data_IF_978210946800
#
_entry.id   IF_978210946800
#
_cell.length_a   1.000
_cell.length_b   1.000
_cell.length_c   1.000
_cell.angle_alpha   90.00
_cell.angle_beta   90.00
_cell.angle_gamma   90.00
#
_symmetry.space_group_name_H-M   'P 1'
#
loop_
_entity.id
_entity.type
_entity.pdbx_description
1 polymer ?
#
# COMPACT_ATOMS: atom_id res chain seq x y z
N UNK A 1 21.24 25.00 -33.28
CA UNK A 1 23.13 25.06 -33.23
C UNK A 1 23.09 23.90 -32.54
N UNK A 2 23.82 22.96 -32.53
CA UNK A 2 24.84 22.17 -31.61
C UNK A 2 24.80 21.97 -30.52
N UNK A 3 23.91 20.30 -30.37
CA UNK A 3 24.02 19.31 -29.24
C UNK A 3 25.87 18.79 -28.94
N UNK A 4 26.10 18.92 -27.14
CA UNK A 4 27.37 18.85 -26.80
C UNK A 4 26.90 17.78 -25.69
N UNK A 5 26.98 16.29 -26.13
CA UNK A 5 27.16 15.11 -26.00
C UNK A 5 28.63 14.96 -25.14
N UNK A 6 28.94 14.91 -23.57
CA UNK A 6 30.30 14.66 -22.96
C UNK A 6 29.98 13.38 -21.97
N UNK A 7 30.26 12.61 -22.39
CA UNK A 7 30.58 11.10 -21.65
C UNK A 7 32.43 11.31 -21.43
N UNK A 8 32.57 10.81 -20.48
CA UNK A 8 33.91 9.88 -19.83
C UNK A 8 34.25 8.43 -19.88
N UNK A 9 34.47 7.46 -20.35
CA UNK A 9 34.46 6.07 -19.91
C UNK A 9 35.63 5.94 -19.32
N UNK A 10 36.10 5.29 -18.57
CA UNK A 10 37.18 4.24 -18.55
C UNK A 10 37.84 4.25 -17.52
N UNK A 11 38.04 3.69 -15.75
CA UNK A 11 38.47 2.44 -15.61
C UNK A 11 38.50 1.42 -14.87
N UNK A 12 38.87 0.31 -14.93
CA UNK A 12 38.62 -0.71 -14.82
C UNK A 12 39.73 -1.21 -13.44
N UNK A 13 39.27 -2.10 -12.43
CA UNK A 13 40.31 -2.32 -11.75
C UNK A 13 39.53 -4.06 -10.90
N UNK A 14 40.09 -5.20 -11.91
CA UNK A 14 39.40 -6.79 -10.94
C UNK A 14 40.34 -7.09 -9.98
N UNK A 15 40.08 -7.66 -8.87
CA UNK A 15 40.86 -8.36 -8.08
C UNK A 15 40.03 -9.81 -7.50
N UNK A 16 40.44 -10.70 -8.25
CA UNK A 16 40.28 -12.27 -7.87
C UNK A 16 40.55 -12.44 -6.33
N UNK A 17 40.03 -13.40 -5.78
CA UNK A 17 40.29 -14.53 -5.16
C UNK A 17 39.04 -15.18 -4.82
N UNK A 18 38.59 -16.60 -5.70
CA UNK A 18 39.41 -17.59 -5.90
C UNK A 18 39.18 -18.13 -4.42
N UNK A 19 38.44 -19.83 -4.28
CA UNK A 19 38.22 -20.41 -3.31
C UNK A 19 37.79 -21.75 -4.02
N UNK A 20 38.11 -22.68 -4.44
CA UNK A 20 37.94 -23.79 -5.00
C UNK A 20 37.92 -25.21 -4.20
N UNK A 21 36.64 -25.51 -4.31
CA UNK A 21 35.92 -26.69 -4.36
C UNK A 21 37.07 -28.18 -3.05
N UNK A 22 36.62 -29.37 -3.46
CA UNK A 22 35.43 -30.21 -3.03
C UNK A 22 35.06 -31.35 -2.07
N UNK A 23 33.97 -31.47 -1.69
CA UNK A 23 33.76 -32.44 -1.00
C UNK A 23 32.66 -33.51 -1.36
N UNK A 24 32.62 -34.51 -1.76
CA UNK A 24 32.04 -35.85 -1.74
C UNK A 24 32.49 -37.44 -1.95
N UNK A 25 32.00 -38.51 -2.01
CA UNK A 25 31.48 -38.82 -0.57
C UNK A 25 31.41 -40.46 -0.46
N UNK A 26 31.00 -41.17 0.93
CA UNK A 26 31.28 -42.63 0.43
C UNK A 26 30.02 -42.74 2.51
N UNK A 27 29.80 -44.14 2.24
CA UNK A 27 28.50 -44.58 1.81
C UNK A 27 27.96 -45.55 3.15
N UNK A 28 26.24 -45.70 2.97
CA UNK A 28 25.42 -47.10 3.75
C UNK A 28 25.22 -46.25 4.85
N UNK A 29 23.51 -46.58 4.51
CA UNK A 29 22.87 -47.74 4.79
C UNK A 29 21.49 -47.49 5.08
N UNK A 30 20.23 -48.23 4.68
CA UNK A 30 18.86 -48.30 4.36
C UNK A 30 18.65 -48.35 5.71
N UNK A 31 17.59 -47.90 6.22
CA UNK A 31 16.34 -47.60 7.07
C UNK A 31 15.00 -47.30 6.79
N UNK A 32 14.39 -47.89 6.32
CA UNK A 32 12.48 -47.84 5.86
C UNK A 32 12.26 -47.17 7.49
N UNK A 33 11.49 -46.10 6.92
CA UNK A 33 11.04 -45.77 8.30
C UNK A 33 9.90 -44.81 7.92
N UNK A 34 8.91 -44.49 7.23
CA UNK A 34 8.20 -44.03 6.81
C UNK A 34 7.09 -43.08 8.03
N UNK A 35 7.57 -41.88 8.15
CA UNK A 35 7.09 -41.41 8.77
C UNK A 35 6.44 -39.90 8.51
N UNK A 36 5.85 -39.54 7.68
CA UNK A 36 5.16 -38.19 7.40
C UNK A 36 5.29 -37.15 8.89
N UNK A 37 6.00 -36.57 8.80
CA UNK A 37 5.77 -35.42 9.86
C UNK A 37 4.24 -35.08 9.75
N UNK A 38 4.39 -34.65 11.27
CA UNK A 38 2.35 -34.81 11.25
C UNK A 38 2.76 -33.03 10.03
N UNK A 39 1.70 -32.58 9.46
CA UNK A 39 1.42 -31.41 8.73
C UNK A 39 0.66 -30.54 9.79
N UNK A 40 1.77 -29.65 10.57
CA UNK A 40 0.92 -28.60 11.19
C UNK A 40 -0.02 -27.74 10.32
N UNK A 41 -1.00 -28.22 10.84
CA UNK A 41 -2.20 -26.98 10.70
C UNK A 41 -1.82 -25.44 10.61
N UNK A 42 -1.22 -25.04 9.97
CA UNK A 42 -0.58 -23.55 10.09
C UNK A 42 -2.73 -22.99 9.68
N UNK A 43 -3.23 -23.18 10.48
CA UNK A 43 -4.43 -22.30 10.54
C UNK A 43 -3.81 -21.03 10.83
N UNK A 44 -3.21 -20.33 10.10
CA UNK A 44 -2.73 -18.73 10.31
C UNK A 44 -3.85 -18.22 11.07
N UNK A 45 -3.61 -17.65 12.20
CA UNK A 45 -4.62 -16.97 13.25
C UNK A 45 -4.77 -15.72 12.59
N UNK A 46 -5.87 -15.31 11.90
CA UNK A 46 -6.17 -14.31 11.29
C UNK A 46 -5.82 -12.90 12.93
N UNK A 47 -4.98 -12.10 13.06
CA UNK A 47 -4.80 -11.22 14.02
C UNK A 47 -5.77 -10.28 13.73
N UNK A 48 -6.55 -9.82 14.78
CA UNK A 48 -7.82 -8.86 14.52
C UNK A 48 -6.99 -7.82 15.23
N UNK A 49 -6.75 -7.06 14.49
CA UNK A 49 -6.28 -5.63 14.03
C UNK A 49 -6.96 -4.00 14.84
N UNK A 50 -6.59 -3.22 15.48
CA UNK A 50 -7.36 -2.09 15.89
C UNK A 50 -7.02 -1.01 15.27
N UNK A 51 -7.76 0.11 15.37
CA UNK A 51 -7.27 1.50 14.79
C UNK A 51 -6.05 2.19 15.26
N UNK A 52 -5.95 2.03 16.51
CA UNK A 52 -4.80 2.24 17.14
C UNK A 52 -3.49 1.12 16.59
N UNK A 53 -3.66 0.19 16.50
CA UNK A 53 -2.69 -0.42 15.46
C UNK A 53 -2.00 -0.11 14.21
N UNK A 54 -3.02 0.06 13.48
CA UNK A 54 -3.09 0.78 11.95
C UNK A 54 -2.38 2.57 12.19
N UNK A 55 -2.83 3.35 12.97
CA UNK A 55 -2.36 4.52 13.61
C UNK A 55 -0.69 4.35 13.76
N UNK A 56 -0.40 3.79 14.49
CA UNK A 56 0.71 2.69 15.20
C UNK A 56 1.78 2.53 13.96
N UNK A 57 1.44 1.56 13.29
CA UNK A 57 2.25 1.39 11.79
C UNK A 57 2.36 2.49 10.93
N UNK A 58 1.16 3.07 10.83
CA UNK A 58 1.53 4.94 10.31
C UNK A 58 2.74 5.46 10.42
N UNK A 59 2.56 5.52 11.92
CA UNK A 59 3.25 6.95 13.05
C UNK A 59 4.66 6.14 12.40
N UNK A 60 4.92 5.00 12.09
CA UNK A 60 6.50 4.54 12.02
C UNK A 60 6.80 4.77 10.61
N UNK A 61 6.13 4.81 9.55
CA UNK A 61 6.10 4.93 8.43
C UNK A 61 6.89 6.48 7.87
N UNK A 62 7.45 6.47 6.66
CA UNK A 62 8.10 7.78 6.33
C UNK A 62 6.97 8.60 5.35
N UNK A 63 5.99 8.01 5.60
CA UNK A 63 4.32 8.68 4.85
C UNK A 63 3.89 9.69 6.22
N UNK A 64 4.38 9.57 7.49
CA UNK A 64 3.87 9.99 8.28
C UNK A 64 4.30 11.49 8.75
N UNK A 65 5.57 11.69 8.09
CA UNK A 65 6.76 13.02 8.40
C UNK A 65 5.60 14.14 8.10
N UNK A 66 5.18 15.36 8.81
CA UNK A 66 4.85 16.95 8.49
C UNK A 66 3.66 16.53 8.49
N UNK A 67 2.66 15.58 8.81
CA UNK A 67 1.62 15.65 8.27
C UNK A 67 0.65 15.30 9.62
N UNK A 68 -1.06 15.40 9.34
CA UNK A 68 -1.94 16.01 10.29
C UNK A 68 -3.02 14.59 9.92
N UNK A 69 -2.78 13.82 10.75
CA UNK A 69 -3.60 12.76 10.79
C UNK A 69 -5.59 12.95 11.03
N UNK A 70 -6.09 12.63 10.06
CA UNK A 70 -7.87 13.02 9.94
C UNK A 70 -8.86 11.84 10.59
N UNK A 71 -8.37 10.83 9.76
CA UNK A 71 -9.32 9.33 10.26
C UNK A 71 -8.08 8.54 10.13
N UNK A 72 -9.27 7.49 10.28
CA UNK A 72 -8.53 6.23 10.39
C UNK A 72 -9.72 4.81 10.55
N UNK A 73 -9.48 3.97 9.56
CA UNK A 73 -10.47 2.73 9.73
C UNK A 73 -9.56 1.26 9.51
N UNK A 74 -10.14 0.09 10.26
CA UNK A 74 -9.30 -1.10 10.10
C UNK A 74 -9.84 -1.98 8.50
N UNK A 75 -8.82 -2.68 8.26
CA UNK A 75 -9.70 -3.46 7.20
C UNK A 75 -9.84 -4.77 7.69
N UNK A 76 -11.31 -5.00 8.05
CA UNK A 76 -11.55 -6.37 8.61
C UNK A 76 -11.47 -7.47 7.84
N UNK A 77 -11.57 -7.03 6.55
CA UNK A 77 -10.95 -8.65 5.26
C UNK A 77 -9.52 -8.78 5.23
N UNK A 78 -9.07 -8.26 5.95
CA UNK A 78 -7.24 -8.18 5.57
C UNK A 78 -6.88 -8.60 3.99
N UNK A 79 -8.06 -8.06 2.95
CA UNK A 79 -7.67 -8.12 1.61
C UNK A 79 -6.22 -7.34 1.66
N UNK A 80 -5.65 -8.03 0.23
CA UNK A 80 -4.40 -6.89 -0.32
C UNK A 80 -3.25 -7.06 1.12
N UNK A 81 -3.39 -8.03 2.29
CA UNK A 81 -2.90 -7.90 3.40
C UNK A 81 -2.86 -6.52 4.05
N UNK A 82 -3.87 -5.53 3.55
CA UNK A 82 -4.46 -4.28 4.50
C UNK A 82 -4.66 -4.69 5.75
N UNK A 83 -3.84 -3.44 6.60
CA UNK A 83 -4.17 -3.88 8.42
C UNK A 83 -5.32 -2.36 8.29
N UNK A 84 -5.39 -1.36 7.56
CA UNK A 84 -6.75 -0.84 7.74
C UNK A 84 -5.90 0.83 6.77
N UNK A 85 -6.79 1.45 6.85
CA UNK A 85 -6.84 2.82 6.10
C UNK A 85 -6.64 4.04 7.15
N UNK A 86 -5.65 5.13 6.78
CA UNK A 86 -5.73 6.47 7.21
C UNK A 86 -6.25 7.30 6.36
N UNK A 87 -6.74 8.55 6.89
CA UNK A 87 -6.80 9.71 6.22
C UNK A 87 -5.81 11.00 6.91
N UNK A 88 -5.16 11.68 5.67
CA UNK A 88 -4.45 12.58 6.04
C UNK A 88 -4.07 13.69 5.13
N UNK A 89 -3.30 15.28 6.20
CA UNK A 89 -3.06 16.08 4.90
C UNK A 89 -1.54 15.98 5.37
N UNK A 90 -0.56 16.17 4.12
CA UNK A 90 0.91 16.54 3.80
C UNK A 90 0.61 18.15 4.00
N UNK A 91 1.53 18.44 5.06
CA UNK A 91 2.22 20.17 4.81
C UNK A 91 2.56 20.20 3.71
N UNK A 92 3.67 19.50 3.98
CA UNK A 92 4.26 19.62 1.66
C UNK A 92 2.92 19.52 0.39
N UNK A 93 2.27 18.85 0.60
CA UNK A 93 0.89 18.78 -0.47
C UNK A 93 -0.49 19.14 0.27
N UNK A 94 -0.54 20.19 0.64
CA UNK A 94 -1.84 20.49 1.32
C UNK A 94 -3.07 20.76 0.44
N UNK A 95 -3.13 20.25 -0.91
CA UNK A 95 -4.25 20.38 -2.18
C UNK A 95 -4.75 18.73 -2.03
N UNK A 96 -3.87 18.26 -1.31
CA UNK A 96 -4.45 16.43 -1.95
C UNK A 96 -4.59 16.11 -0.29
N UNK A 97 -5.99 15.36 -0.41
CA UNK A 97 -6.80 14.63 0.79
C UNK A 97 -6.17 13.28 0.51
N UNK A 98 -4.80 12.75 1.29
CA UNK A 98 -4.47 11.57 1.52
C UNK A 98 -5.19 10.67 2.25
N UNK A 99 -5.51 9.17 1.38
CA UNK A 99 -5.41 8.11 1.92
C UNK A 99 -4.59 7.13 2.07
N UNK A 100 -3.51 6.84 3.18
CA UNK A 100 -2.73 5.66 3.09
C UNK A 100 -3.06 4.55 3.54
N UNK A 101 -2.93 3.98 2.65
CA UNK A 101 -3.28 1.92 2.81
C UNK A 101 -2.20 1.33 3.77
N UNK A 102 -2.35 1.23 4.71
CA UNK A 102 -1.39 0.75 5.67
C UNK A 102 -1.41 -0.80 5.84
N UNK A 103 -0.51 -1.29 5.07
CA UNK A 103 -0.39 -3.29 5.07
C UNK A 103 0.26 -3.30 6.47
N UNK A 104 -0.29 -5.23 7.01
CA UNK A 104 0.54 -5.90 7.85
C UNK A 104 1.87 -5.78 7.98
N UNK A 105 2.10 -5.67 6.55
CA UNK A 105 3.98 -5.62 6.83
C UNK A 105 4.71 -4.07 7.04
N UNK A 106 3.50 -3.05 7.86
CA UNK A 106 3.86 -2.01 7.96
C UNK A 106 4.44 -1.14 6.84
N UNK A 107 4.25 -1.70 5.40
CA UNK A 107 4.61 -0.59 4.49
C UNK A 107 3.03 -0.02 4.36
N UNK A 108 3.21 1.33 3.95
CA UNK A 108 2.39 2.57 3.87
C UNK A 108 2.23 2.93 1.98
N UNK A 109 1.03 2.68 1.30
CA UNK A 109 0.88 2.59 0.03
C UNK A 109 0.04 3.98 -0.15
N UNK A 110 0.40 5.40 -0.39
CA UNK A 110 -0.35 6.58 -0.37
C UNK A 110 -0.96 6.91 -1.40
N UNK A 111 -2.23 7.09 -1.89
CA UNK A 111 -3.23 8.05 -3.45
C UNK A 111 -4.16 9.11 -2.26
N UNK A 112 -4.57 9.87 -3.22
CA UNK A 112 -5.83 10.72 -2.96
C UNK A 112 -6.46 11.27 -3.95
N UNK A 113 -7.37 12.14 -3.93
CA UNK A 113 -7.87 13.11 -5.03
C UNK A 113 -7.14 14.14 -4.30
N UNK A 114 -6.35 15.29 -5.39
CA UNK A 114 -6.83 16.63 -5.36
C UNK A 114 -7.85 17.42 -4.69
N UNK A 115 -8.27 17.60 -3.71
CA UNK A 115 -9.38 17.52 -3.03
C UNK A 115 -8.77 18.06 -1.44
N UNK A 116 -10.14 19.14 -0.82
CA UNK A 116 -9.84 19.55 0.49
C UNK A 116 -11.12 18.40 1.15
N UNK A 117 -10.59 18.01 2.13
CA UNK A 117 -11.79 17.17 3.06
C UNK A 117 -12.45 17.68 3.46
N UNK A 118 -13.76 16.66 3.70
CA UNK A 118 -15.10 17.41 4.27
C UNK A 118 -14.91 17.55 5.57
N UNK A 119 -15.58 18.15 6.64
CA UNK A 119 -15.43 18.58 7.85
C UNK A 119 -16.69 17.61 8.25
N UNK A 120 -16.15 16.34 8.27
CA UNK A 120 -17.12 14.85 8.52
C UNK A 120 -16.31 13.68 8.84
N UNK A 121 -16.71 13.13 9.84
CA UNK A 121 -15.26 12.08 9.89
C UNK A 121 -16.43 10.65 8.95
N UNK A 122 -15.80 10.99 7.76
CA UNK A 122 -16.61 10.03 6.59
C UNK A 122 -16.15 8.71 5.91
N UNK A 123 -14.85 8.81 6.44
CA UNK A 123 -13.96 7.64 6.86
C UNK A 123 -14.26 6.57 6.70
N UNK A 124 -14.58 6.01 5.18
CA UNK A 124 -15.46 4.37 5.59
C UNK A 124 -14.70 3.35 5.18
N UNK A 125 -14.55 2.16 5.48
CA UNK A 125 -13.98 0.78 5.06
C UNK A 125 -15.08 0.04 4.11
N UNK A 126 -15.08 -0.18 2.72
CA UNK A 126 -16.48 -0.91 2.42
C UNK A 126 -16.24 -2.53 1.98
N UNK A 127 -14.76 -3.12 2.07
CA UNK A 127 -13.95 -4.41 1.79
C UNK A 127 -13.31 -4.27 0.64
N UNK A 128 -12.78 -4.86 0.57
CA UNK A 128 -11.63 -5.65 -0.80
C UNK A 128 -11.26 -4.55 -0.92
N UNK A 129 -10.75 -3.56 -0.50
CA UNK A 129 -9.76 -2.59 -0.56
C UNK A 129 -10.31 -1.22 -0.81
N UNK A 130 -11.46 -1.39 -0.73
CA UNK A 130 -12.46 0.05 -1.52
C UNK A 130 -12.95 0.70 0.02
N UNK A 131 -12.94 2.06 -0.33
CA UNK A 131 -13.02 3.06 0.75
C UNK A 131 -13.92 4.20 0.67
N UNK A 132 -14.75 4.91 1.12
CA UNK A 132 -15.22 5.95 0.64
C UNK A 132 -14.95 7.03 2.26
N UNK A 133 -14.76 8.26 1.43
CA UNK A 133 -14.85 9.62 2.18
C UNK A 133 -15.82 11.00 1.70
N UNK A 134 -15.82 11.65 1.96
CA UNK A 134 -16.63 12.68 1.41
C UNK A 134 -15.61 13.99 1.38
N UNK A 135 -15.86 14.58 0.46
CA UNK A 135 -14.84 15.37 0.00
C UNK A 135 -15.12 16.87 -0.29
N UNK A 136 -14.72 17.58 -0.47
CA UNK A 136 -15.47 18.98 -0.67
C UNK A 136 -14.82 19.27 -2.24
N UNK A 137 -16.62 19.34 -3.09
CA UNK A 137 -16.34 19.68 -4.97
C UNK A 137 -15.64 21.35 -4.77
N UNK A 138 -14.58 21.34 -5.52
CA UNK A 138 -13.87 22.85 -6.01
C UNK A 138 -15.14 23.74 -6.87
N UNK A 139 -15.89 22.90 -7.66
CA UNK A 139 -16.75 23.98 -8.15
C UNK A 139 -18.00 24.36 -7.29
N UNK A 140 -18.69 23.56 -6.36
CA UNK A 140 -20.01 24.00 -5.49
C UNK A 140 -19.89 24.30 -4.28
N UNK A 141 -18.21 24.18 -3.77
CA UNK A 141 -18.18 24.15 -2.27
C UNK A 141 -19.03 23.00 -1.48
N UNK A 142 -19.91 22.17 -2.47
CA UNK A 142 -20.40 20.63 -1.41
C UNK A 142 -19.57 19.84 -1.22
N UNK A 143 -20.10 18.74 -0.11
CA UNK A 143 -19.72 17.69 -0.20
C UNK A 143 -19.73 16.72 -0.70
N UNK A 144 -19.35 15.76 -1.20
CA UNK A 144 -19.81 14.70 -2.29
C UNK A 144 -18.73 13.15 -1.74
N UNK A 145 -19.59 12.41 -2.02
CA UNK A 145 -19.10 10.78 -1.34
C UNK A 145 -18.21 10.36 -2.77
N UNK A 146 -16.70 10.52 -2.35
CA UNK A 146 -15.27 9.85 -3.06
C UNK A 146 -15.31 8.70 -3.00
N UNK A 147 -14.87 7.70 -3.56
CA UNK A 147 -14.58 6.17 -3.61
C UNK A 147 -13.12 6.05 -4.01
N UNK A 148 -12.51 5.55 -3.44
CA UNK A 148 -11.01 5.00 -3.99
C UNK A 148 -10.98 3.02 -3.70
N UNK A 149 -10.77 2.46 -4.78
CA UNK A 149 -10.23 1.18 -4.62
C UNK A 149 -8.73 1.12 -4.68
N UNK A 150 -8.37 0.28 -3.80
CA UNK A 150 -6.69 -0.06 -3.38
C UNK A 150 -6.62 -1.66 -3.89
N UNK A 151 -5.69 -2.12 -4.51
CA UNK A 151 -5.50 -3.68 -4.69
C UNK A 151 -4.08 -3.55 -5.17
N UNK A 152 -3.51 -5.11 -4.49
CA UNK A 152 -1.94 -5.47 -4.20
C UNK A 152 -2.06 -6.66 -4.84
N UNK A 153 -1.32 -6.94 -6.16
CA UNK A 153 -0.56 -8.22 -6.28
C UNK A 153 0.62 -8.51 -6.05
N UNK A 154 1.49 -8.82 -5.45
CA UNK A 154 3.02 -8.79 -5.30
C UNK A 154 3.51 -7.87 -5.39
N UNK A 155 4.05 -7.12 -5.88
CA UNK A 155 4.55 -5.75 -6.11
C UNK A 155 3.92 -4.89 -6.81
N UNK A 156 2.74 -5.38 -7.80
CA UNK A 156 1.92 -4.40 -8.16
C UNK A 156 1.57 -4.09 -7.43
N UNK A 157 0.73 -1.90 -7.40
CA UNK A 157 -0.02 -1.64 -6.80
C UNK A 157 -0.94 -0.61 -7.46
N UNK A 158 -2.34 -1.48 -7.75
CA UNK A 158 -3.19 0.09 -8.77
C UNK A 158 -4.18 0.73 -7.76
N UNK A 159 -4.68 1.59 -8.07
CA UNK A 159 -5.89 2.79 -7.82
C UNK A 159 -6.41 3.26 -8.70
N UNK A 160 -7.62 2.70 -8.34
CA UNK A 160 -9.06 3.09 -9.49
C UNK A 160 -10.08 4.11 -8.22
N UNK A 161 -10.48 5.75 -8.60
CA UNK A 161 -11.16 6.10 -8.22
C UNK A 161 -12.37 6.00 -9.11
N UNK A 162 -13.37 5.79 -8.21
CA UNK A 162 -14.84 6.37 -9.02
C UNK A 162 -15.26 7.73 -8.97
N UNK A 163 -15.12 8.16 -10.87
CA UNK A 163 -15.88 9.46 -10.71
C UNK A 163 -17.53 8.99 -10.70
N UNK A 164 -18.13 9.48 -10.18
CA UNK A 164 -19.54 9.59 -10.15
C UNK A 164 -19.68 10.79 -10.05
N UNK A 165 -19.73 11.13 -11.48
CA UNK A 165 -20.50 11.90 -12.23
C UNK A 165 -21.74 11.25 -12.61
N UNK A 166 -22.19 11.95 -11.57
CA UNK A 166 -23.45 11.95 -12.17
C UNK A 166 -23.76 13.29 -12.57
N UNK A 167 -23.73 13.28 -14.21
CA UNK A 167 -23.80 14.00 -15.28
C UNK A 167 -25.45 13.34 -15.72
N UNK A 168 -25.71 14.91 -14.91
CA UNK A 168 -27.39 14.49 -15.35
C UNK A 168 -27.91 14.73 -16.81
N UNK A 169 -28.37 13.40 -16.88
CA UNK A 169 -29.01 13.19 -18.41
C UNK A 169 -28.78 14.55 -19.19
N UNK A 170 -28.11 15.03 -19.76
CA UNK A 170 -28.66 15.92 -21.26
C UNK A 170 -29.95 16.15 -21.63
N UNK A 171 -31.11 16.84 -20.95
CA UNK A 171 -32.61 16.58 -21.65
C UNK A 171 -32.97 17.02 -23.00
N UNK A 172 -31.75 17.30 -23.44
CA UNK A 172 -31.57 17.81 -25.32
C UNK A 172 -30.88 17.29 -25.82
N UNK A 173 -31.08 15.73 -26.03
CA UNK A 173 -30.97 14.75 -27.23
C UNK A 173 -31.51 13.73 -27.68
#
# INVERSE_FOLDING_TARGET
MKMRLLLPALLTAACLLCACAPAEPAPSSAGSGSSSPPQADTSQEKTTYTETDVQAAFARSDAAENVTLLGCVVAEDQVHNLMGVVQYLDSEDPETCWLGFVCTDGIVHSAGPQAQPADDDSLTYLGNGVISMNIIQEETGEPYQYKLSFSKNGTEIAYRAWESLSQAPDPFI
#
